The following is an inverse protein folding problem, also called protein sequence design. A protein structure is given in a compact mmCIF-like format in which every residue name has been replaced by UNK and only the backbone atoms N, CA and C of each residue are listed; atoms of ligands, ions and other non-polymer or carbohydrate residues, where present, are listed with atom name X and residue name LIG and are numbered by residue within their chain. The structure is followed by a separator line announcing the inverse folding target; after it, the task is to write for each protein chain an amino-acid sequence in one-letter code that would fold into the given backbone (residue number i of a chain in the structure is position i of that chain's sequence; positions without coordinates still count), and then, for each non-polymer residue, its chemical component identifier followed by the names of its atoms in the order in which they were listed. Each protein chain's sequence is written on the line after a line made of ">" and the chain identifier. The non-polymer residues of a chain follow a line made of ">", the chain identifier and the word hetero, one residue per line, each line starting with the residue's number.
data_IF_506020292208
#
_entry.id   IF_506020292208
#
_cell.length_a   1.000
_cell.length_b   1.000
_cell.length_c   1.000
_cell.angle_alpha   90.00
_cell.angle_beta   90.00
_cell.angle_gamma   90.00
#
_symmetry.space_group_name_H-M   'P 1'
#
loop_
_entity.id
_entity.type
_entity.pdbx_description
1 polymer ?
#
# COMPACT_ATOMS: atom_id res chain seq x y z
N UNK A 1 -8.00 35.73 3.85
CA UNK A 1 -9.24 35.87 3.88
C UNK A 1 -10.43 34.78 2.46
N UNK A 2 -9.86 35.20 1.48
CA UNK A 2 -11.25 34.33 0.55
C UNK A 2 -10.80 33.02 0.32
N UNK A 3 -9.97 31.80 0.47
CA UNK A 3 -9.80 30.70 0.84
C UNK A 3 -10.60 30.08 1.87
N UNK A 4 -10.19 30.60 2.78
CA UNK A 4 -11.38 30.68 3.90
C UNK A 4 -13.24 30.56 3.57
N UNK A 5 -13.47 31.24 2.58
CA UNK A 5 -14.65 31.72 2.31
C UNK A 5 -14.95 30.39 1.52
N UNK A 6 -14.28 30.11 0.50
CA UNK A 6 -14.30 28.87 -1.35
C UNK A 6 -14.70 27.18 -0.53
N UNK A 7 -14.08 27.41 1.11
CA UNK A 7 -14.64 26.17 1.52
C UNK A 7 -16.32 26.20 2.57
N UNK A 8 -16.82 27.29 2.27
CA UNK A 8 -17.39 27.30 3.11
C UNK A 8 -18.66 26.08 3.15
N UNK A 9 -19.52 26.13 3.76
CA UNK A 9 -20.44 24.57 3.77
C UNK A 9 -22.05 24.90 3.31
N UNK A 10 -22.38 25.97 3.38
CA UNK A 10 -23.32 26.84 2.77
C UNK A 10 -23.25 27.07 1.56
N UNK A 11 -22.26 27.12 1.09
CA UNK A 11 -21.80 27.87 -0.83
C UNK A 11 -22.24 26.58 -1.48
N UNK A 12 -22.97 27.02 -2.63
CA UNK A 12 -23.05 26.26 -4.09
C UNK A 12 -21.92 26.18 -4.61
N UNK A 13 -21.42 24.94 -5.49
CA UNK A 13 -20.56 24.80 -6.41
C UNK A 13 -20.58 26.09 -7.31
N UNK A 14 -21.40 26.72 -7.88
CA UNK A 14 -21.39 28.21 -8.62
C UNK A 14 -20.96 29.15 -7.69
N UNK A 15 -21.71 28.99 -6.71
CA UNK A 15 -20.87 30.52 -5.41
C UNK A 15 -19.56 30.24 -5.76
N UNK A 16 -19.47 29.18 -5.06
CA UNK A 16 -17.58 28.55 -4.86
C UNK A 16 -16.63 29.00 -6.29
N UNK A 17 -17.49 28.84 -7.12
CA UNK A 17 -16.35 28.95 -8.86
C UNK A 17 -16.18 30.50 -8.88
N UNK A 18 -16.92 31.31 -8.20
CA UNK A 18 -17.08 32.58 -8.41
C UNK A 18 -16.07 33.62 -7.28
N UNK A 19 -15.53 32.42 -6.01
CA UNK A 19 -14.64 33.00 -5.58
C UNK A 19 -13.17 32.35 -5.82
N UNK A 20 -12.77 33.96 -6.30
CA UNK A 20 -11.19 34.12 -6.45
C UNK A 20 -10.27 33.38 -5.43
N UNK A 21 -9.47 32.43 -5.20
CA UNK A 21 -8.85 32.33 -4.26
C UNK A 21 -7.46 30.90 -5.01
N UNK A 22 -6.34 31.40 -4.41
CA UNK A 22 -5.14 31.09 -4.42
C UNK A 22 -4.73 30.09 -3.66
N UNK A 23 -4.30 28.21 -4.00
CA UNK A 23 -4.24 27.20 -3.30
C UNK A 23 -2.65 27.54 -3.16
N UNK A 24 -1.90 27.33 -1.70
CA UNK A 24 -0.68 27.36 -1.45
C UNK A 24 0.33 26.30 -1.72
N UNK A 25 1.06 26.33 -2.96
CA UNK A 25 2.00 25.74 -3.65
C UNK A 25 3.26 24.43 -2.70
N UNK A 26 2.84 24.81 -1.38
CA UNK A 26 3.51 24.44 -0.32
C UNK A 26 2.88 23.68 0.54
N UNK A 27 1.89 23.17 0.54
CA UNK A 27 0.55 22.30 1.56
C UNK A 27 1.56 20.65 1.46
N UNK A 28 2.19 20.60 2.98
CA UNK A 28 2.83 20.07 3.53
C UNK A 28 1.34 18.59 4.24
N UNK A 29 1.26 17.71 2.87
CA UNK A 29 0.64 16.94 3.17
C UNK A 29 0.48 16.07 4.42
N UNK A 30 -0.34 16.45 6.12
CA UNK A 30 0.53 15.53 6.97
C UNK A 30 -0.77 14.14 7.69
N UNK A 31 -0.41 13.43 7.73
CA UNK A 31 -0.77 12.24 8.58
C UNK A 31 -1.93 13.27 9.66
N UNK A 32 -3.00 12.77 10.32
CA UNK A 32 -3.83 13.58 10.64
C UNK A 32 -4.20 12.42 11.78
N UNK A 33 -4.53 12.37 13.31
CA UNK A 33 -4.79 11.91 13.95
C UNK A 33 -6.42 11.09 13.60
N UNK A 34 -7.20 10.15 14.23
CA UNK A 34 -7.98 9.45 14.35
C UNK A 34 -8.67 10.72 15.06
N UNK A 35 -9.93 11.80 14.22
CA UNK A 35 -10.77 12.57 14.93
C UNK A 35 -11.90 12.24 15.63
N UNK A 36 -11.75 12.65 17.24
CA UNK A 36 -12.42 12.02 18.29
C UNK A 36 -13.92 12.30 17.93
N UNK A 37 -14.35 12.89 17.15
CA UNK A 37 -15.38 13.07 16.82
C UNK A 37 -15.92 12.80 15.33
N UNK A 38 -16.65 11.57 14.71
CA UNK A 38 -16.67 11.53 13.39
C UNK A 38 -17.17 12.70 13.31
N UNK A 39 -16.55 13.36 11.89
CA UNK A 39 -17.67 13.84 10.88
C UNK A 39 -18.69 13.48 10.46
N UNK A 40 -19.68 14.08 9.72
CA UNK A 40 -21.13 13.74 9.08
C UNK A 40 -20.50 13.25 7.73
N UNK A 41 -21.01 11.84 7.43
CA UNK A 41 -20.82 10.81 6.52
C UNK A 41 -21.24 11.61 4.97
N UNK A 42 -22.65 12.50 5.47
CA UNK A 42 -23.28 13.17 4.03
C UNK A 42 -22.41 14.36 3.67
N UNK A 43 -21.96 15.06 4.69
CA UNK A 43 -20.64 15.96 4.56
C UNK A 43 -19.22 15.87 3.67
N UNK A 44 -19.07 14.32 4.45
CA UNK A 44 -17.94 13.64 3.98
C UNK A 44 -17.98 13.28 2.45
N UNK A 45 -19.05 13.01 2.06
CA UNK A 45 -19.74 12.63 0.59
C UNK A 45 -19.38 13.71 0.08
N UNK A 46 -20.41 14.93 0.40
CA UNK A 46 -20.27 15.96 -0.49
C UNK A 46 -18.80 16.64 -1.04
N UNK A 47 -17.94 16.80 0.09
CA UNK A 47 -16.49 17.01 -0.08
C UNK A 47 -16.15 16.27 -0.75
N UNK A 48 -16.03 15.16 -1.01
CA UNK A 48 -15.18 14.19 -2.01
C UNK A 48 -15.81 14.52 -3.33
N UNK A 49 -17.07 14.82 -3.23
CA UNK A 49 -17.36 14.87 -4.73
C UNK A 49 -17.65 16.34 -5.12
N UNK A 50 -17.18 17.37 -4.37
CA UNK A 50 -16.63 19.03 -4.43
C UNK A 50 -15.73 18.84 -6.04
N UNK A 51 -15.76 20.29 -6.95
CA UNK A 51 -14.84 20.48 -7.89
C UNK A 51 -14.15 21.13 -7.30
N UNK A 52 -14.19 21.51 -5.81
CA UNK A 52 -13.13 22.50 -5.14
C UNK A 52 -11.95 21.44 -4.72
N UNK A 53 -10.64 21.84 -4.86
CA UNK A 53 -10.05 20.78 -5.25
C UNK A 53 -9.41 20.98 -3.45
N UNK A 54 -9.43 21.74 -2.45
CA UNK A 54 -9.53 21.39 -1.16
C UNK A 54 -10.64 20.86 -0.43
N UNK A 55 -11.56 20.44 -0.90
CA UNK A 55 -12.61 19.73 -0.13
C UNK A 55 -12.64 18.15 -0.37
N UNK A 56 -12.05 17.73 -1.23
CA UNK A 56 -11.59 16.62 -1.90
C UNK A 56 -10.44 16.05 -0.85
N UNK A 57 -9.70 17.21 -0.32
CA UNK A 57 -8.23 16.74 0.40
C UNK A 57 -8.51 16.95 1.66
N UNK A 58 -9.61 17.93 2.16
CA UNK A 58 -10.83 17.02 3.64
C UNK A 58 -11.26 16.19 3.70
N UNK A 59 -11.74 15.49 2.60
CA UNK A 59 -12.30 14.38 2.56
C UNK A 59 -11.50 12.85 3.38
N UNK A 60 -10.02 13.58 2.28
CA UNK A 60 -9.13 12.13 2.06
C UNK A 60 -8.84 12.11 3.51
N UNK A 61 -8.67 13.41 4.66
CA UNK A 61 -8.41 12.74 5.76
C UNK A 61 -9.13 12.25 6.57
N UNK A 62 -10.72 11.87 6.20
CA UNK A 62 -10.97 11.08 6.78
C UNK A 62 -10.95 9.27 7.04
N UNK A 63 -10.98 8.89 8.36
CA UNK A 63 -10.56 7.40 8.58
C UNK A 63 -11.80 6.57 8.14
N UNK A 64 -12.88 6.99 8.11
CA UNK A 64 -14.24 6.37 8.03
C UNK A 64 -14.63 6.55 6.58
N UNK A 65 -13.97 6.86 5.71
CA UNK A 65 -14.47 6.71 4.28
C UNK A 65 -14.55 5.53 4.14
N UNK A 66 -16.32 5.52 3.20
CA UNK A 66 -16.36 4.35 2.30
C UNK A 66 -16.59 3.60 1.04
N UNK A 67 -15.78 2.61 0.80
CA UNK A 67 -15.21 2.28 -0.05
C UNK A 67 -15.48 2.63 -1.57
N UNK A 68 -16.53 3.16 -1.78
CA UNK A 68 -17.07 3.88 -3.37
C UNK A 68 -16.23 5.19 -3.20
N UNK A 69 -15.78 6.07 -2.53
CA UNK A 69 -14.89 7.09 -2.19
C UNK A 69 -13.49 6.91 -2.01
N UNK A 70 -12.88 5.90 -1.66
CA UNK A 70 -11.67 5.45 -1.17
C UNK A 70 -11.29 5.53 -2.93
N UNK A 71 -12.06 4.60 -3.65
CA UNK A 71 -12.09 4.40 -5.13
C UNK A 71 -11.84 5.37 -6.07
N UNK A 72 -12.67 6.38 -5.94
CA UNK A 72 -12.94 7.77 -6.53
C UNK A 72 -11.47 8.52 -6.06
N UNK A 73 -10.98 8.78 -4.82
CA UNK A 73 -10.30 9.74 -4.46
C UNK A 73 -8.89 9.12 -4.68
N UNK A 74 -8.48 7.37 -4.83
CA UNK A 74 -7.60 7.14 -5.30
C UNK A 74 -7.19 7.52 -6.65
N UNK A 75 -8.25 7.69 -7.55
CA UNK A 75 -7.87 8.00 -9.14
C UNK A 75 -8.49 9.80 -8.89
N UNK A 76 -8.13 10.19 -8.39
CA UNK A 76 -8.08 11.74 -8.40
C UNK A 76 -7.00 12.22 -8.49
N UNK A 77 -7.06 13.59 -9.83
CA UNK A 77 -5.69 14.19 -10.38
C UNK A 77 -4.89 14.94 -8.94
N UNK A 78 -5.86 15.39 -8.71
CA UNK A 78 -4.56 16.46 -7.35
C UNK A 78 -4.21 15.23 -6.22
N UNK A 79 -2.56 15.59 -6.36
CA UNK A 79 -1.25 14.88 -5.48
C UNK A 79 -2.16 14.85 -4.68
N UNK A 80 -2.29 16.17 -3.66
CA UNK A 80 -2.89 15.60 -2.01
C UNK A 80 -3.42 15.49 -1.67
N UNK A 81 -4.68 15.10 -2.54
CA UNK A 81 -6.49 14.38 -2.42
C UNK A 81 -5.37 12.82 -2.39
N UNK A 82 -4.51 12.33 -3.22
CA UNK A 82 -4.14 10.93 -3.01
C UNK A 82 -2.97 10.92 -1.96
N UNK A 83 -1.82 11.53 -1.64
CA UNK A 83 -1.18 11.87 -0.57
C UNK A 83 -2.06 11.82 0.82
N UNK A 84 -2.95 12.43 1.10
CA UNK A 84 -3.86 12.68 2.17
C UNK A 84 -4.29 11.20 2.16
N UNK A 85 -5.16 11.25 1.72
CA UNK A 85 -5.87 9.59 1.01
C UNK A 85 -4.78 8.44 1.56
N UNK A 86 -3.92 8.34 0.90
CA UNK A 86 -2.34 7.31 1.52
C UNK A 86 -1.99 7.36 3.21
N UNK A 87 -2.15 8.86 3.25
CA UNK A 87 -1.49 8.81 4.51
C UNK A 87 -2.53 8.54 5.73
N UNK A 88 -3.64 9.08 5.60
CA UNK A 88 -4.88 8.78 6.69
C UNK A 88 -5.59 7.30 6.62
N UNK A 89 -6.00 7.31 5.40
CA UNK A 89 -7.18 5.75 5.46
C UNK A 89 -6.27 4.26 5.64
N UNK A 90 -7.01 4.06 6.60
CA UNK A 90 -6.18 2.70 7.24
C UNK A 90 -5.81 1.45 6.54
N UNK A 91 -7.50 0.96 5.49
CA UNK A 91 -7.07 0.30 4.52
C UNK A 91 -6.57 1.20 3.23
N UNK A 92 -6.06 2.22 3.04
CA UNK A 92 -5.27 2.81 1.47
C UNK A 92 -4.51 1.55 0.94
N UNK A 93 -5.35 1.74 -0.12
CA UNK A 93 -4.88 0.64 -1.57
C UNK A 93 -3.42 0.32 -1.75
N UNK A 94 -2.61 -0.56 -1.75
CA UNK A 94 -0.97 -1.01 -1.62
C UNK A 94 -0.63 0.08 -3.11
N UNK A 95 -1.53 -0.13 -3.99
CA UNK A 95 -0.92 0.99 -5.46
C UNK A 95 -1.20 2.51 -5.02
N UNK A 96 -2.06 2.94 -4.53
CA UNK A 96 -1.90 3.80 -3.81
C UNK A 96 -0.68 4.60 -2.86
N UNK A 97 -0.48 3.94 -1.65
CA UNK A 97 0.58 3.94 -1.56
C UNK A 97 1.42 4.34 -1.64
N UNK A 98 2.08 3.21 -2.96
CA UNK A 98 3.21 3.23 -3.69
C UNK A 98 3.09 4.38 -4.39
N UNK A 99 2.14 4.82 -5.54
CA UNK A 99 1.96 5.73 -5.93
C UNK A 99 2.46 6.98 -5.77
N UNK A 100 2.04 7.38 -4.58
CA UNK A 100 1.76 8.80 -3.54
C UNK A 100 3.36 8.96 -3.30
N UNK A 101 4.20 7.66 -2.91
CA UNK A 101 5.17 7.79 -2.91
C UNK A 101 6.18 7.71 -3.75
N UNK A 102 6.52 7.82 -5.10
CA UNK A 102 6.85 7.98 -6.34
C UNK A 102 6.74 9.08 -6.21
N UNK A 103 5.50 9.78 -6.24
CA UNK A 103 5.15 11.36 -6.61
C UNK A 103 5.28 12.17 -5.69
N UNK A 104 5.26 12.05 -4.75
CA UNK A 104 5.40 12.79 -3.23
C UNK A 104 6.60 12.94 -3.06
N UNK A 105 7.42 14.40 -2.71
CA UNK A 105 8.60 14.63 -2.06
C UNK A 105 8.24 15.23 -0.77
N UNK A 106 7.61 15.59 -0.13
CA UNK A 106 7.69 16.38 1.33
C UNK A 106 8.17 15.45 2.44
N UNK A 107 8.24 15.95 3.53
CA UNK A 107 9.01 15.56 4.46
C UNK A 107 8.08 14.40 5.27
N UNK A 108 6.69 13.98 5.25
CA UNK A 108 6.12 12.95 5.53
C UNK A 108 5.98 11.47 4.32
N UNK A 109 6.76 11.87 3.41
CA UNK A 109 6.87 10.92 2.55
C UNK A 109 7.26 9.43 2.93
N UNK A 110 8.10 9.58 4.13
CA UNK A 110 8.53 7.94 4.79
C UNK A 110 7.35 8.03 5.75
N UNK A 111 6.82 8.21 5.62
CA UNK A 111 5.31 7.71 6.88
C UNK A 111 4.39 6.75 5.93
N UNK A 112 3.91 6.86 4.61
CA UNK A 112 3.52 6.30 3.48
C UNK A 112 4.16 4.56 3.82
N UNK A 113 5.25 4.54 3.71
CA UNK A 113 6.41 2.86 3.62
C UNK A 113 5.83 2.47 5.51
N UNK A 114 5.22 3.03 6.06
CA UNK A 114 4.99 2.38 7.64
C UNK A 114 3.38 1.96 7.46
N UNK A 115 2.66 2.42 6.62
CA UNK A 115 1.43 1.79 6.09
C UNK A 115 1.34 0.36 6.53
N UNK A 116 0.15 -0.33 7.03
CA UNK A 116 0.19 -1.61 6.68
C UNK A 116 0.01 -2.52 5.67
N UNK A 117 -0.37 -1.24 4.53
CA UNK A 117 -0.45 -2.02 3.39
C UNK A 117 0.59 -1.79 2.25
N UNK A 118 1.48 -1.15 2.86
CA UNK A 118 2.66 -0.91 1.64
C UNK A 118 3.21 -1.97 0.94
N UNK A 119 3.20 -1.82 -0.41
CA UNK A 119 3.75 -3.22 -1.37
C UNK A 119 4.94 -3.88 -0.61
N UNK A 120 5.19 -4.64 -0.71
CA UNK A 120 6.40 -5.84 0.19
C UNK A 120 6.96 -6.64 -1.12
N UNK A 121 6.26 -6.57 -2.44
CA UNK A 121 7.25 -7.36 -3.47
C UNK A 121 7.37 -6.31 -4.76
N UNK A 122 8.12 -6.47 -5.36
CA UNK A 122 8.66 -5.89 -6.75
C UNK A 122 9.08 -4.57 -6.21
N UNK A 123 9.33 -4.66 -5.66
CA UNK A 123 10.22 -3.27 -4.90
C UNK A 123 11.69 -3.01 -5.56
N UNK A 124 12.19 -4.39 -6.15
CA UNK A 124 13.45 -4.89 -6.59
C UNK A 124 13.90 -3.99 -7.55
N UNK A 125 12.59 -3.73 -8.47
CA UNK A 125 12.72 -2.97 -9.62
C UNK A 125 13.12 -1.23 -9.61
N UNK A 126 13.06 -0.62 -8.23
CA UNK A 126 13.57 0.67 -7.80
C UNK A 126 14.67 0.52 -7.66
N UNK A 127 15.92 -0.26 -7.89
CA UNK A 127 17.39 -0.30 -7.34
C UNK A 127 18.39 0.33 -8.15
N UNK A 128 17.67 1.27 -9.23
CA UNK A 128 18.67 1.58 -10.01
C UNK A 128 17.86 3.17 -10.34
N UNK A 129 16.51 3.68 -9.55
CA UNK A 129 16.10 4.86 -9.75
C UNK A 129 16.96 6.31 -8.99
N UNK A 130 16.45 7.40 -9.79
CA UNK A 130 17.75 8.61 -9.72
C UNK A 130 17.22 9.06 -7.90
N UNK A 131 16.25 8.97 -7.34
CA UNK A 131 15.66 9.51 -6.31
C UNK A 131 16.14 8.32 -5.17
N UNK A 132 17.47 8.45 -4.56
CA UNK A 132 17.79 8.06 -2.78
C UNK A 132 16.77 6.91 -2.71
N UNK A 133 15.38 8.09 -2.41
CA UNK A 133 14.50 6.94 -1.23
C UNK A 133 13.97 6.63 -2.27
N UNK A 134 13.54 6.46 -3.10
CA UNK A 134 12.90 5.09 -4.41
C UNK A 134 13.93 4.15 -3.85
N UNK A 135 15.15 4.08 -4.35
CA UNK A 135 16.02 3.14 -4.24
C UNK A 135 16.14 2.41 -3.17
N UNK A 136 15.48 2.84 -2.35
CA UNK A 136 15.88 2.32 -0.86
C UNK A 136 14.49 1.79 -0.60
N UNK A 137 13.56 2.04 -1.65
CA UNK A 137 12.57 0.61 -1.52
C UNK A 137 12.88 -0.97 -2.09
N UNK A 138 13.71 -1.38 -2.69
CA UNK A 138 14.49 -2.09 -2.95
C UNK A 138 15.03 -2.99 -2.26
N UNK A 139 15.63 -2.72 -1.17
CA UNK A 139 15.79 -3.47 0.00
C UNK A 139 14.56 -3.58 1.10
N UNK A 140 13.60 -3.55 1.12
CA UNK A 140 11.98 -3.63 1.62
C UNK A 140 11.52 -4.78 0.66
N UNK A 141 11.94 -4.87 -0.35
CA UNK A 141 11.27 -6.22 -1.12
C UNK A 141 11.65 -7.59 -0.68
N UNK A 142 10.87 -8.20 -0.04
CA UNK A 142 10.36 -9.78 0.15
C UNK A 142 10.42 -10.30 -0.71
N UNK A 143 11.59 -10.72 -0.90
CA UNK A 143 11.79 -12.06 -2.23
C UNK A 143 10.94 -12.88 -1.46
N UNK A 144 9.99 -13.24 -2.51
CA UNK A 144 9.30 -14.58 -1.82
C UNK A 144 10.40 -15.65 -2.22
N UNK A 145 10.56 -15.89 -0.55
CA UNK A 145 11.35 -17.27 -0.59
C UNK A 145 11.19 -18.53 -1.30
N UNK A 146 12.53 -18.20 -2.32
CA UNK A 146 12.49 -19.66 -2.96
C UNK A 146 12.69 -20.83 -2.15
N UNK A 147 11.44 -21.52 -2.43
CA UNK A 147 11.68 -22.66 -1.47
C UNK A 147 12.98 -23.53 -1.43
N UNK A 148 13.29 -23.84 -0.22
CA UNK A 148 14.66 -24.73 -0.59
C UNK A 148 14.53 -25.79 -1.61
N UNK A 149 15.40 -25.75 -2.63
CA UNK A 149 15.78 -26.99 -3.18
C UNK A 149 15.24 -28.15 -3.12
N UNK A 150 14.70 -28.69 -3.20
CA UNK A 150 13.92 -30.07 -2.77
C UNK A 150 14.79 -30.96 -3.40
N UNK A 151 16.18 -31.16 -2.70
CA UNK A 151 16.58 -32.35 -3.45
C UNK A 151 15.63 -33.74 -3.88
N UNK A 152 15.51 -34.06 -4.58
CA UNK A 152 15.35 -35.57 -4.71
C UNK A 152 16.42 -36.73 -4.92
N UNK A 153 16.34 -36.89 -3.44
CA UNK A 153 17.04 -38.49 -2.98
C UNK A 153 16.52 -39.52 -4.06
N UNK A 154 17.25 -39.18 -5.09
CA UNK A 154 17.53 -39.90 -5.94
C UNK A 154 18.21 -41.55 -5.51
N UNK A 155 17.34 -42.21 -5.22
CA UNK A 155 17.43 -43.92 -4.44
C UNK A 155 18.53 -44.03 -5.18
N UNK A 156 19.74 -44.67 -4.67
CA UNK A 156 20.77 -45.32 -4.85
C UNK A 156 20.22 -46.87 -4.62
N UNK A 157 19.99 -47.46 -5.85
CA UNK A 157 19.81 -48.85 -5.85
C UNK A 157 21.00 -49.61 -5.58
N UNK A 158 20.90 -50.20 -4.79
CA UNK A 158 21.78 -51.71 -4.48
C UNK A 158 21.08 -52.95 -4.70
N UNK A 159 22.15 -53.36 -5.72
CA UNK A 159 21.64 -54.74 -6.68
C UNK A 159 21.30 -55.67 -5.25
N UNK A 160 20.20 -56.31 -5.84
CA UNK A 160 20.14 -57.74 -4.78
C UNK A 160 21.09 -58.71 -5.20
N UNK A 161 21.40 -59.51 -4.22
CA UNK A 161 21.84 -60.95 -3.98
C UNK A 161 22.17 -61.68 -2.84
N UNK A 162 22.57 -62.70 -2.67
CA UNK A 162 21.73 -64.03 -2.69
C UNK A 162 21.14 -64.54 -1.41
N UNK A 163 20.39 -65.24 -1.69
CA UNK A 163 19.20 -66.27 -0.62
C UNK A 163 20.44 -67.40 -0.10
N UNK A 164 20.48 -67.37 0.89
CA UNK A 164 21.05 -68.66 1.61
C UNK A 164 19.91 -69.65 1.74
N UNK A 165 20.27 -71.36 0.92
CA UNK A 165 19.66 -72.36 1.01
C UNK A 165 20.35 -73.24 1.75
N UNK A 166 19.93 -73.10 2.75
CA UNK A 166 19.61 -73.93 4.19
C UNK A 166 19.10 -75.63 3.75
N UNK A 167 19.94 -76.53 3.26
CA UNK A 167 20.05 -78.11 2.92
C UNK A 167 20.07 -78.69 4.27
N UNK A 168 19.54 -79.78 4.72
CA UNK A 168 19.13 -80.73 5.72
C UNK A 168 20.32 -81.47 5.72
N UNK A 169 20.40 -82.04 6.93
CA UNK A 169 21.01 -83.24 7.42
C UNK A 169 22.08 -84.17 6.85
N UNK A 170 23.37 -84.50 7.36
CA UNK A 170 23.60 -85.81 7.48
C UNK A 170 24.15 -86.65 8.82
N UNK A 171 24.45 -87.19 9.63
CA UNK A 171 24.81 -88.55 10.63
C UNK A 171 26.22 -88.53 11.05
N UNK A 172 26.77 -88.34 11.77
CA UNK A 172 27.72 -89.29 12.52
C UNK A 172 28.27 -90.67 11.82
N UNK A 173 29.26 -91.12 12.17
CA UNK A 173 29.82 -92.17 13.51
C UNK A 173 31.12 -92.11 14.10
N UNK A 174 31.08 -92.84 15.19
CA UNK A 174 32.63 -93.16 15.59
C UNK A 174 32.33 -92.95 17.38
#
# INVERSE_FOLDING_TARGET
>A
MRLALSVHPELSEEERAEVDYEIPVNDCFHAQPEPYVPRDPQQVRRDASSGHPLLPRKAATDHTLPPDLVERLTADDDLGVRVLLAQNHPQAPASLLLRSFLEYKGHERAHLTTRPNFPTTGLAAFADHEDPEVRALAARDARPCRQPWSGSAATRTLPCAPHWHATRIFRSPG
#
